data_IF_850954847080
#
_entry.id   IF_850954847080
#
_cell.length_a   1.000
_cell.length_b   1.000
_cell.length_c   1.000
_cell.angle_alpha   90.00
_cell.angle_beta   90.00
_cell.angle_gamma   90.00
#
_symmetry.space_group_name_H-M   'P 1'
#
loop_
_entity.id
_entity.type
_entity.pdbx_description
1 polymer ?
#
# COMPACT_ATOMS: atom_id res chain seq x y z
N UNK A 1 -4.39 15.28 -5.05
CA UNK A 1 -3.31 15.83 -5.63
C UNK A 1 -4.51 16.76 -6.78
N UNK A 2 -5.16 15.85 -7.91
CA UNK A 2 -5.43 17.05 -9.18
C UNK A 2 -6.71 17.67 -8.42
N UNK A 3 -7.61 17.45 -7.40
CA UNK A 3 -8.50 18.46 -6.81
C UNK A 3 -7.92 19.65 -6.12
N UNK A 4 -6.49 19.24 -5.26
CA UNK A 4 -6.12 21.16 -4.97
C UNK A 4 -5.48 21.61 -6.36
N UNK A 5 -4.87 20.92 -7.16
CA UNK A 5 -4.41 21.87 -8.06
C UNK A 5 -5.57 22.98 -8.87
N UNK A 6 -6.87 21.97 -9.15
CA UNK A 6 -8.02 22.46 -9.09
C UNK A 6 -8.39 23.78 -7.98
N UNK A 7 -8.53 23.45 -6.80
CA UNK A 7 -8.88 24.20 -5.83
C UNK A 7 -7.83 25.57 -5.60
N UNK A 8 -6.79 25.41 -6.07
CA UNK A 8 -5.56 26.33 -6.14
C UNK A 8 -5.79 27.33 -7.59
N UNK A 9 -6.17 26.87 -8.61
CA UNK A 9 -6.93 27.24 -9.57
C UNK A 9 -7.96 28.29 -9.44
N UNK A 10 -8.95 27.56 -8.55
CA UNK A 10 -10.21 28.71 -8.48
C UNK A 10 -10.02 29.48 -7.02
N UNK A 11 -9.03 29.26 -6.28
CA UNK A 11 -8.96 30.50 -5.28
C UNK A 11 -8.45 31.79 -6.14
N UNK A 12 -7.10 31.62 -6.69
CA UNK A 12 -6.16 32.26 -7.26
C UNK A 12 -7.18 32.89 -8.71
N UNK A 13 -8.07 32.26 -9.22
CA UNK A 13 -8.84 33.34 -10.37
C UNK A 13 -10.06 34.14 -9.62
N UNK A 14 -10.53 33.63 -8.67
CA UNK A 14 -11.60 34.13 -7.84
C UNK A 14 -11.37 35.25 -6.79
N UNK A 15 -10.34 35.20 -6.20
CA UNK A 15 -9.54 36.26 -5.23
C UNK A 15 -8.59 36.89 -5.65
N UNK A 16 -7.85 37.51 -5.18
CA UNK A 16 -6.76 38.44 -5.30
C UNK A 16 -5.47 38.02 -4.29
N UNK A 17 -5.78 36.82 -3.72
CA UNK A 17 -4.59 35.82 -3.15
C UNK A 17 -3.58 35.03 -4.00
N UNK A 18 -2.22 35.58 -3.27
CA UNK A 18 -1.61 34.45 -4.16
C UNK A 18 -1.53 32.97 -3.42
N UNK A 19 -1.11 32.31 -4.24
CA UNK A 19 -1.69 31.04 -4.37
C UNK A 19 -0.35 30.22 -4.50
N UNK A 20 0.24 28.93 -3.62
CA UNK A 20 1.33 28.22 -4.07
C UNK A 20 0.66 26.66 -3.50
N UNK A 21 1.24 25.75 -4.72
CA UNK A 21 0.94 24.06 -4.12
C UNK A 21 2.47 23.50 -4.55
N UNK A 22 2.95 22.63 -3.43
CA UNK A 22 3.76 21.67 -3.65
C UNK A 22 2.88 20.14 -2.97
N UNK A 23 3.79 19.24 -3.52
CA UNK A 23 2.79 17.58 -3.47
C UNK A 23 4.10 16.88 -3.23
N UNK A 24 4.22 15.92 -2.59
CA UNK A 24 4.84 15.47 -1.97
C UNK A 24 4.04 14.02 -2.30
N UNK A 25 5.54 13.06 -3.09
CA UNK A 25 4.58 11.80 -3.64
C UNK A 25 5.33 10.92 -2.91
N UNK A 26 4.58 9.73 -2.74
CA UNK A 26 5.67 8.61 -2.31
C UNK A 26 6.48 7.61 -3.74
N UNK A 27 7.49 6.66 -3.35
CA UNK A 27 7.74 5.83 -4.67
C UNK A 27 7.10 5.19 -4.90
N UNK A 28 5.86 4.45 -3.72
CA UNK A 28 5.43 3.37 -3.96
C UNK A 28 3.91 3.76 -5.57
N UNK A 29 4.00 3.01 -6.35
CA UNK A 29 2.99 3.36 -7.56
C UNK A 29 1.50 3.10 -7.23
N UNK A 30 1.08 2.86 -6.38
CA UNK A 30 -0.04 2.47 -6.46
C UNK A 30 -0.34 2.43 -4.46
N UNK A 31 -1.51 3.17 -4.11
CA UNK A 31 -1.87 3.13 -2.67
C UNK A 31 -0.35 4.00 -2.06
N UNK A 32 -0.14 4.70 -2.69
CA UNK A 32 1.28 5.25 -2.05
C UNK A 32 0.69 6.70 -0.95
N UNK A 33 1.12 7.17 -0.37
CA UNK A 33 0.73 8.72 0.38
C UNK A 33 1.37 9.92 -0.26
N UNK A 34 0.24 10.67 -0.56
CA UNK A 34 0.55 11.57 -1.14
C UNK A 34 0.06 13.17 -0.06
N UNK A 35 1.01 14.11 0.12
CA UNK A 35 0.88 15.05 0.53
C UNK A 35 0.53 16.49 0.35
N UNK A 36 -0.47 17.33 0.37
CA UNK A 36 -0.46 18.56 -0.74
C UNK A 36 -0.11 19.42 0.62
N UNK A 37 0.53 20.38 0.16
CA UNK A 37 1.52 21.44 0.30
C UNK A 37 0.30 22.85 0.08
N UNK A 38 -0.48 23.22 0.45
CA UNK A 38 -1.14 24.37 0.19
C UNK A 38 -1.10 25.71 0.64
N UNK A 39 -0.46 26.97 -0.12
CA UNK A 39 -1.13 27.97 0.47
C UNK A 39 -1.50 29.04 0.02
N UNK A 40 -2.11 30.20 0.89
CA UNK A 40 -2.91 30.95 -0.10
C UNK A 40 -2.90 32.17 1.00
N UNK A 41 -2.39 33.15 0.45
CA UNK A 41 -2.49 34.84 0.97
C UNK A 41 -2.58 35.83 0.35
N UNK A 42 -2.47 36.99 1.01
CA UNK A 42 -2.42 38.45 0.51
C UNK A 42 -0.86 38.98 -0.17
N UNK A 43 0.11 38.36 0.49
CA UNK A 43 1.41 38.71 0.33
C UNK A 43 1.75 37.48 -0.83
N UNK A 44 2.91 37.93 -1.25
CA UNK A 44 3.32 36.83 -2.22
C UNK A 44 4.08 36.33 -1.18
N UNK A 45 4.06 34.59 -1.83
CA UNK A 45 4.46 33.71 -0.74
C UNK A 45 6.06 33.26 -1.62
N UNK A 46 6.72 33.19 -0.47
CA UNK A 46 8.42 33.20 -0.54
C UNK A 46 9.06 31.88 -0.33
N UNK A 47 8.10 31.15 0.72
CA UNK A 47 7.99 29.77 1.36
C UNK A 47 8.30 29.15 0.57
N UNK A 48 9.52 28.19 0.07
CA UNK A 48 10.25 27.39 -1.19
C UNK A 48 10.34 26.33 0.12
N UNK A 49 9.57 25.42 0.75
CA UNK A 49 10.03 24.52 1.98
C UNK A 49 8.10 23.49 1.91
N UNK A 50 8.52 22.97 3.00
CA UNK A 50 7.12 22.13 3.31
C UNK A 50 5.85 23.23 4.60
N UNK A 51 4.80 22.58 4.17
CA UNK A 51 4.06 23.20 5.79
C UNK A 51 4.65 22.75 6.30
N UNK A 52 5.35 23.41 7.61
CA UNK A 52 5.45 23.34 8.83
C UNK A 52 3.80 23.11 10.03
N UNK A 53 3.31 24.45 9.96
CA UNK A 53 2.17 24.90 10.91
C UNK A 53 0.92 24.98 9.72
N UNK A 54 0.78 23.96 9.54
CA UNK A 54 -1.16 24.02 9.15
C UNK A 54 -2.26 24.86 9.63
N UNK A 55 -2.59 25.90 9.05
CA UNK A 55 -4.05 25.84 9.57
C UNK A 55 -5.35 25.08 9.61
N UNK A 56 -5.13 24.13 8.50
CA UNK A 56 -6.10 23.04 8.08
C UNK A 56 -5.28 21.94 7.67
N UNK A 57 -5.95 20.90 8.27
CA UNK A 57 -5.15 19.44 7.28
C UNK A 57 -6.55 18.58 7.22
N UNK A 58 -6.42 17.66 5.99
CA UNK A 58 -7.23 16.87 5.44
C UNK A 58 -7.02 15.27 5.47
N UNK A 59 -7.41 14.73 6.23
CA UNK A 59 -6.87 13.00 6.14
C UNK A 59 -8.18 12.21 5.28
N UNK A 60 -7.68 11.67 3.90
CA UNK A 60 -8.75 11.44 3.10
C UNK A 60 -8.45 9.74 3.31
N UNK A 61 -7.91 9.57 3.97
CA UNK A 61 -7.77 7.58 4.20
C UNK A 61 -8.11 7.40 5.64
N UNK A 62 -8.87 7.15 5.78
CA UNK A 62 -9.16 6.34 7.36
C UNK A 62 -7.90 5.48 8.34
N UNK A 63 -6.84 5.03 7.51
CA UNK A 63 -6.12 3.98 8.11
C UNK A 63 -4.86 4.73 8.24
N UNK A 64 -4.37 6.05 7.47
CA UNK A 64 -3.56 7.03 8.17
C UNK A 64 -3.08 7.33 9.28
N UNK A 65 -4.65 7.46 10.11
CA UNK A 65 -4.78 7.57 11.32
C UNK A 65 -3.86 7.06 12.34
N UNK A 66 -3.76 5.89 12.31
CA UNK A 66 -2.75 4.91 13.12
C UNK A 66 -1.29 4.64 12.27
N UNK A 67 -1.23 5.00 11.26
CA UNK A 67 0.18 4.97 10.44
C UNK A 67 1.24 5.93 10.25
N UNK A 68 0.01 7.47 10.46
CA UNK A 68 0.94 8.65 9.99
C UNK A 68 0.35 9.81 11.54
N UNK A 69 1.56 10.65 11.76
CA UNK A 69 1.31 11.56 12.64
C UNK A 69 0.71 12.74 11.49
N UNK A 70 -0.50 12.34 11.34
CA UNK A 70 -1.55 13.57 10.61
C UNK A 70 -1.77 14.87 10.99
N UNK A 71 -1.64 14.93 11.67
CA UNK A 71 -2.32 16.49 12.73
C UNK A 71 -0.37 17.10 13.06
N UNK A 72 0.64 16.39 12.80
CA UNK A 72 2.03 17.01 13.10
C UNK A 72 1.88 18.67 12.86
N UNK A 73 2.19 19.50 13.86
CA UNK A 73 2.06 20.94 13.66
C UNK A 73 1.13 21.87 13.30
N UNK A 74 -0.31 20.47 13.27
CA UNK A 74 -1.82 21.73 13.15
C UNK A 74 -1.67 22.80 14.13
N UNK A 75 -1.79 24.01 14.00
CA UNK A 75 -1.97 25.45 15.28
C UNK A 75 -3.40 25.13 15.73
N UNK A 76 -3.04 25.38 17.21
CA UNK A 76 -4.53 25.83 17.74
C UNK A 76 -5.51 26.66 17.33
N UNK A 77 -7.08 25.74 17.60
CA UNK A 77 -7.91 26.12 17.14
C UNK A 77 -7.80 25.91 15.66
N UNK A 78 -6.80 25.05 14.68
CA UNK A 78 -7.08 24.80 13.21
C UNK A 78 -8.05 23.95 12.94
N UNK A 79 -8.43 23.34 11.91
CA UNK A 79 -9.26 22.86 11.37
C UNK A 79 -9.31 20.99 10.90
N UNK A 80 -9.70 20.18 11.76
CA UNK A 80 -8.96 18.66 10.98
C UNK A 80 -10.43 17.95 10.47
N UNK A 81 -10.28 17.92 9.03
CA UNK A 81 -11.21 17.11 8.03
C UNK A 81 -10.61 15.40 7.95
N UNK A 82 -11.77 14.54 8.13
CA UNK A 82 -11.37 13.31 8.06
C UNK A 82 -12.75 12.79 6.78
N UNK A 83 -12.07 11.56 5.99
CA UNK A 83 -12.54 11.29 5.18
C UNK A 83 -13.03 9.62 5.87
N UNK A 84 -14.28 9.14 6.47
CA UNK A 84 -14.08 8.16 6.80
C UNK A 84 -15.73 7.00 6.59
N UNK A 85 -15.91 5.93 6.40
CA UNK A 85 -16.83 5.28 6.74
C UNK A 85 -17.88 5.36 7.81
N UNK A 86 -17.24 5.72 8.79
CA UNK A 86 -17.47 6.00 10.34
C UNK A 86 -18.48 6.98 10.73
N UNK A 87 -19.82 6.88 11.51
CA UNK A 87 -20.50 8.01 11.65
C UNK A 87 -19.74 8.93 12.87
N UNK A 88 -20.21 9.89 13.69
CA UNK A 88 -19.67 10.41 14.33
C UNK A 88 -19.66 9.91 15.91
N UNK A 89 -20.31 8.64 16.29
CA UNK A 89 -20.18 7.96 17.30
C UNK A 89 -19.11 7.08 17.27
N UNK A 90 -18.94 6.41 16.25
CA UNK A 90 -18.41 5.08 16.11
C UNK A 90 -16.71 6.00 15.52
N UNK A 91 -16.62 7.30 15.12
CA UNK A 91 -15.86 8.14 14.66
C UNK A 91 -14.76 8.36 16.16
N UNK A 92 -15.79 8.96 17.21
CA UNK A 92 -15.11 8.97 18.28
C UNK A 92 -14.42 7.52 19.60
N UNK A 93 -15.31 6.72 19.13
CA UNK A 93 -14.88 5.12 19.49
C UNK A 93 -13.45 4.38 18.79
N UNK A 94 -13.29 4.93 17.44
CA UNK A 94 -12.07 4.49 16.68
C UNK A 94 -10.99 5.13 16.71
N UNK A 95 -11.21 6.60 16.74
CA UNK A 95 -9.58 7.36 16.94
C UNK A 95 -8.87 6.82 17.97
N UNK A 96 -7.95 6.72 17.62
CA UNK A 96 -6.59 6.90 18.36
C UNK A 96 -6.60 7.70 19.62
N UNK A 97 -6.22 7.40 20.36
CA UNK A 97 -6.14 8.21 21.81
C UNK A 97 -4.64 9.47 21.68
N UNK A 98 -3.88 9.07 20.73
CA UNK A 98 -2.91 10.21 20.59
C UNK A 98 -3.48 11.39 19.96
N UNK A 99 -4.54 11.08 18.88
CA UNK A 99 -5.42 12.10 17.92
C UNK A 99 -6.18 12.78 18.79
N UNK A 100 -7.06 11.99 19.98
CA UNK A 100 -8.13 12.35 20.36
C UNK A 100 -7.40 13.54 21.29
N UNK A 101 -6.32 13.33 22.49
CA UNK A 101 -5.78 14.29 23.12
C UNK A 101 -5.17 15.75 22.25
N UNK A 102 -4.70 15.35 21.13
CA UNK A 102 -4.23 16.65 20.47
C UNK A 102 -5.51 17.47 20.02
N UNK A 103 -6.98 16.75 19.88
CA UNK A 103 -7.76 17.33 19.19
C UNK A 103 -8.31 18.39 20.57
N UNK A 104 -8.48 18.28 21.21
CA UNK A 104 -8.62 18.45 22.69
C UNK A 104 -7.85 19.12 23.38
N UNK A 105 -6.55 19.19 23.38
CA UNK A 105 -5.38 20.28 23.93
C UNK A 105 -5.42 21.28 22.75
N UNK A 106 -5.72 21.29 21.52
CA UNK A 106 -5.43 22.32 20.91
C UNK A 106 -6.87 22.89 20.38
N UNK A 107 -7.59 22.74 20.90
CA UNK A 107 -9.34 23.13 20.49
C UNK A 107 -9.27 22.54 18.98
N UNK A 108 -9.30 21.99 18.64
CA UNK A 108 -9.27 21.80 16.88
C UNK A 108 -11.16 21.43 16.78
N UNK A 109 -11.21 22.37 15.17
CA UNK A 109 -12.43 22.26 15.09
C UNK A 109 -12.31 21.04 13.79
N UNK A 110 -13.02 20.00 14.11
CA UNK A 110 -13.20 18.75 13.21
C UNK A 110 -14.29 18.54 13.18
N UNK A 111 -14.54 17.86 11.54
CA UNK A 111 -15.27 17.55 11.06
C UNK A 111 -15.36 16.23 10.22
N UNK A 112 -15.81 15.60 10.15
CA UNK A 112 -16.00 14.36 9.20
C UNK A 112 -16.89 14.46 7.66
N UNK A 113 -16.78 13.59 6.86
CA UNK A 113 -17.72 12.66 5.85
C UNK A 113 -17.42 11.82 5.19
N UNK A 114 -18.59 11.42 5.05
CA UNK A 114 -18.37 9.61 4.19
C UNK A 114 -18.31 9.78 2.63
N UNK A 115 -17.15 9.85 2.30
CA UNK A 115 -17.22 10.40 0.60
C UNK A 115 -16.87 9.11 -0.19
N UNK A 116 -16.58 8.18 0.28
CA UNK A 116 -16.86 6.75 0.07
C UNK A 116 -18.15 6.53 -0.21
N UNK A 117 -18.80 6.62 0.75
CA UNK A 117 -20.06 6.07 0.52
C UNK A 117 -20.99 6.68 -0.62
N UNK A 118 -20.91 8.49 -0.41
CA UNK A 118 -21.37 9.35 -0.83
C UNK A 118 -20.82 9.06 -2.26
N UNK A 119 -19.76 8.73 -2.81
CA UNK A 119 -19.19 8.24 -4.37
C UNK A 119 -19.97 7.13 -4.71
N UNK A 120 -20.20 5.89 -4.01
CA UNK A 120 -20.87 5.09 -4.17
C UNK A 120 -22.05 5.41 -4.87
N UNK A 121 -22.87 5.73 -3.79
CA UNK A 121 -24.98 5.90 -3.87
C UNK A 121 -24.68 6.61 -5.34
N UNK A 122 -23.90 7.78 -6.00
CA UNK A 122 -23.76 8.49 -7.02
C UNK A 122 -23.34 7.73 -7.83
N UNK A 123 -22.53 6.39 -7.86
CA UNK A 123 -21.86 5.48 -8.89
C UNK A 123 -20.78 6.00 -9.76
N UNK A 124 -19.97 6.94 -8.88
CA UNK A 124 -18.69 7.32 -9.35
C UNK A 124 -17.43 6.05 -8.33
N UNK A 125 -18.04 5.27 -8.02
CA UNK A 125 -17.06 3.96 -7.38
C UNK A 125 -16.18 4.61 -6.20
N UNK A 126 -14.84 4.13 -5.85
CA UNK A 126 -13.85 4.49 -4.83
C UNK A 126 -13.96 6.61 -5.22
N UNK A 127 -14.09 7.12 -6.19
CA UNK A 127 -13.66 8.45 -6.43
C UNK A 127 -13.84 9.30 -5.71
N UNK A 128 -13.29 9.52 -4.42
CA UNK A 128 -13.81 10.42 -3.66
C UNK A 128 -13.09 12.28 -3.65
N UNK A 129 -12.61 12.32 -5.03
CA UNK A 129 -11.54 13.45 -4.89
C UNK A 129 -12.78 15.38 -5.21
N UNK A 130 -13.82 14.76 -6.08
CA UNK A 130 -14.30 16.10 -6.15
C UNK A 130 -15.15 16.05 -4.61
N UNK A 131 -15.88 15.27 -3.77
CA UNK A 131 -16.40 15.16 -2.08
C UNK A 131 -15.53 16.14 -1.62
N UNK A 132 -14.57 15.47 -1.75
CA UNK A 132 -13.36 15.66 -0.90
C UNK A 132 -12.78 17.57 -1.37
N UNK A 133 -12.84 17.90 -2.20
CA UNK A 133 -12.70 18.91 -2.40
C UNK A 133 -14.00 20.22 -2.17
N UNK A 134 -14.89 19.74 -2.58
CA UNK A 134 -16.25 20.31 -1.42
C UNK A 134 -16.47 20.99 -0.06
N UNK A 135 -16.01 19.30 -0.04
CA UNK A 135 -15.79 19.85 1.74
C UNK A 135 -14.46 20.70 2.40
N UNK A 136 -13.40 20.76 1.32
CA UNK A 136 -12.40 21.63 1.77
C UNK A 136 -13.44 23.03 1.33
N UNK A 137 -14.22 23.17 0.36
CA UNK A 137 -14.27 24.80 0.19
C UNK A 137 -15.39 25.16 1.28
N UNK A 138 -16.05 23.92 2.24
CA UNK A 138 -16.99 24.25 2.90
C UNK A 138 -16.72 24.59 4.19
N UNK A 139 -15.37 23.97 4.48
CA UNK A 139 -14.90 23.91 5.96
C UNK A 139 -13.93 25.03 5.73
N UNK A 140 -13.03 25.28 4.88
CA UNK A 140 -12.09 26.14 5.03
C UNK A 140 -12.16 27.61 4.99
N UNK A 141 -13.72 27.94 4.40
CA UNK A 141 -14.37 29.20 3.92
C UNK A 141 -13.39 30.59 3.29
N UNK A 142 -12.87 29.94 2.21
CA UNK A 142 -11.88 30.89 1.71
C UNK A 142 -12.62 31.87 1.06
N UNK A 143 -13.62 31.53 0.57
CA UNK A 143 -14.47 32.21 -0.45
C UNK A 143 -15.70 31.97 0.11
N UNK A 144 -16.86 31.99 -0.42
CA UNK A 144 -18.09 31.97 -0.21
C UNK A 144 -18.47 30.42 -0.59
N UNK A 145 -19.20 30.13 -0.23
CA UNK A 145 -19.18 28.48 -0.78
C UNK A 145 -20.16 28.15 -2.12
N UNK A 146 -21.30 29.02 -2.05
CA UNK A 146 -21.71 28.74 -3.45
C UNK A 146 -21.40 29.49 -4.27
N UNK A 147 -20.08 30.11 -4.01
CA UNK A 147 -19.37 30.73 -4.98
C UNK A 147 -18.31 29.71 -5.55
N UNK A 148 -18.15 28.78 -4.79
CA UNK A 148 -16.71 27.72 -5.06
C UNK A 148 -18.27 26.81 -5.50
N UNK A 149 -19.18 26.22 -5.33
CA UNK A 149 -19.74 25.29 -6.45
C UNK A 149 -20.17 25.87 -7.29
N UNK A 150 -20.54 27.39 -7.97
CA UNK A 150 -20.45 27.15 -9.63
C UNK A 150 -19.23 27.12 -9.99
N UNK A 151 -17.84 27.98 -9.59
CA UNK A 151 -16.58 27.14 -9.98
C UNK A 151 -16.34 25.61 -9.86
N UNK A 152 -16.28 25.07 -9.41
CA UNK A 152 -16.33 23.74 -9.26
C UNK A 152 -17.25 23.22 -10.39
N UNK A 153 -18.38 22.77 -10.70
CA UNK A 153 -19.49 22.86 -11.42
C UNK A 153 -18.99 23.58 -12.62
N UNK A 154 -18.63 24.97 -13.09
CA UNK A 154 -17.89 25.40 -14.40
C UNK A 154 -16.82 24.48 -14.89
N UNK A 155 -15.69 24.27 -13.93
CA UNK A 155 -14.94 23.21 -14.26
C UNK A 155 -14.92 21.75 -14.74
N UNK A 156 -16.25 21.40 -13.91
CA UNK A 156 -16.19 19.89 -14.19
C UNK A 156 -16.78 19.71 -15.68
N UNK A 157 -17.68 20.93 -16.13
CA UNK A 157 -18.11 20.71 -17.82
C UNK A 157 -16.72 21.42 -18.43
N UNK A 158 -16.08 21.66 -18.31
CA UNK A 158 -14.80 22.12 -18.91
C UNK A 158 -13.98 21.41 -19.03
N UNK A 159 -14.16 20.08 -17.92
CA UNK A 159 -12.92 19.00 -17.98
C UNK A 159 -13.79 18.08 -18.44
N UNK A 160 -14.83 17.58 -18.15
CA UNK A 160 -15.51 16.08 -18.41
C UNK A 160 -17.01 16.40 -19.53
N UNK A 161 -17.28 17.65 -19.78
CA UNK A 161 -18.40 18.10 -20.72
C UNK A 161 -17.81 17.17 -21.85
N UNK A 162 -16.84 16.16 -22.22
CA UNK A 162 -16.61 15.47 -23.71
C UNK A 162 -17.21 14.16 -22.90
N UNK A 163 -16.86 13.65 -21.78
CA UNK A 163 -16.91 12.16 -21.52
C UNK A 163 -18.69 11.81 -21.50
N UNK A 164 -19.55 12.99 -21.84
CA UNK A 164 -21.29 12.49 -21.68
C UNK A 164 -22.08 13.44 -20.49
N UNK A 165 -23.31 13.50 -20.79
CA UNK A 165 -23.72 14.55 -19.56
C UNK A 165 -23.82 13.40 -18.36
N UNK A 166 -23.97 12.22 -18.48
CA UNK A 166 -23.72 11.42 -16.99
C UNK A 166 -22.82 11.22 -16.35
N UNK A 167 -21.38 11.37 -16.81
CA UNK A 167 -20.47 11.76 -16.07
C UNK A 167 -20.57 13.44 -15.35
N UNK A 168 -20.88 14.12 -16.36
CA UNK A 168 -20.82 15.64 -15.69
C UNK A 168 -21.94 15.76 -14.57
N UNK A 169 -23.17 14.82 -14.52
CA UNK A 169 -23.99 14.71 -13.62
C UNK A 169 -23.81 14.35 -12.46
N UNK A 170 -23.24 12.82 -12.33
CA UNK A 170 -22.66 12.56 -11.36
C UNK A 170 -21.55 13.08 -10.35
N UNK A 171 -20.14 13.96 -11.28
CA UNK A 171 -19.56 14.81 -10.80
C UNK A 171 -20.38 15.83 -9.78
N UNK A 172 -21.01 16.94 -10.73
CA UNK A 172 -21.94 17.81 -9.97
C UNK A 172 -22.34 17.11 -9.00
N UNK A 173 -23.09 16.42 -8.46
CA UNK A 173 -24.12 15.53 -7.39
C UNK A 173 -23.10 15.37 -6.47
N UNK A 174 -21.62 15.18 -6.94
CA UNK A 174 -20.71 14.96 -5.88
C UNK A 174 -20.50 16.46 -5.27
N UNK A 175 -20.37 17.46 -6.20
CA UNK A 175 -19.94 18.92 -5.57
C UNK A 175 -21.24 19.32 -4.23
N UNK A 176 -22.41 18.83 -4.78
CA UNK A 176 -23.47 19.20 -4.18
C UNK A 176 -23.47 18.19 -2.41
N UNK A 177 -23.50 16.92 -2.82
CA UNK A 177 -23.45 16.48 -1.77
C UNK A 177 -21.77 16.39 -0.80
N UNK A 178 -21.05 17.29 -1.30
CA UNK A 178 -19.53 17.28 -0.35
C UNK A 178 -19.66 18.49 0.13
N UNK A 179 -21.01 19.28 0.42
CA UNK A 179 -21.24 19.97 1.55
C UNK A 179 -21.42 19.15 2.57
N UNK A 180 -22.07 17.93 2.47
CA UNK A 180 -22.63 17.07 3.87
C UNK A 180 -21.77 16.70 4.67
N UNK A 181 -20.66 17.34 5.38
CA UNK A 181 -19.59 17.61 6.11
C UNK A 181 -20.45 17.80 7.92
N UNK A 182 -19.92 16.80 8.50
CA UNK A 182 -20.62 16.48 10.15
C UNK A 182 -19.53 17.39 11.06
N UNK A 183 -20.30 18.18 11.65
CA UNK A 183 -18.45 19.14 13.05
C UNK A 183 -18.96 17.32 14.10
N UNK A 184 -17.88 17.04 14.66
CA UNK A 184 -18.26 16.37 15.62
C UNK A 184 -17.46 17.05 16.80
N UNK A 185 -18.03 16.88 17.90
CA UNK A 185 -17.97 17.53 19.50
C UNK A 185 -16.71 16.39 19.72
N UNK A 186 -15.93 17.34 20.35
CA UNK A 186 -14.24 17.26 20.80
C UNK A 186 -14.36 17.25 22.47
N UNK A 187 -14.39 15.88 22.89
CA UNK A 187 -14.43 16.24 24.44
C UNK A 187 -13.29 17.07 25.20
N UNK A 188 -13.78 18.07 26.13
CA UNK A 188 -12.51 18.55 26.95
C UNK A 188 -11.51 17.34 27.15
N UNK A 189 -12.32 16.15 28.12
CA UNK A 189 -12.12 15.29 28.75
C UNK A 189 -10.48 13.96 27.81
N UNK A 190 -10.57 14.05 26.04
CA UNK A 190 -9.78 14.09 25.77
C UNK A 190 -8.48 14.37 25.58
N UNK A 191 -8.09 15.72 26.64
CA UNK A 191 -7.19 16.38 26.99
C UNK A 191 -6.29 14.77 28.07
N UNK A 192 -6.82 14.32 28.81
CA UNK A 192 -6.47 13.86 30.28
C UNK A 192 -6.28 12.22 29.52
N UNK A 193 -6.45 11.98 28.56
CA UNK A 193 -6.20 10.50 27.96
C UNK A 193 -4.72 10.51 27.92
N UNK A 194 -3.87 9.21 28.15
CA UNK A 194 -2.66 8.81 27.95
C UNK A 194 -2.96 8.81 26.64
N UNK A 195 -1.62 9.21 25.98
CA UNK A 195 -1.04 8.88 25.21
C UNK A 195 -0.54 7.60 24.26
N UNK A 196 -1.39 7.31 23.51
CA UNK A 196 -0.60 5.78 22.49
C UNK A 196 0.87 6.20 22.04
N UNK A 197 1.60 5.26 23.06
CA UNK A 197 3.25 5.45 22.58
C UNK A 197 3.08 4.87 21.03
N UNK A 198 3.44 5.90 20.18
CA UNK A 198 3.36 5.62 17.94
C UNK A 198 4.82 4.20 18.77
N UNK A 199 4.37 3.36 18.93
CA UNK A 199 5.85 2.64 19.66
C UNK A 199 5.85 1.43 17.85
N UNK A 200 6.98 1.60 17.50
CA UNK A 200 7.34 0.38 16.10
C UNK A 200 7.90 -0.78 16.92
N UNK A 201 7.20 -1.94 16.11
CA UNK A 201 6.94 -2.95 16.64
C UNK A 201 8.31 -3.37 16.77
N UNK A 202 8.57 -3.74 18.12
CA UNK A 202 10.65 -4.07 18.39
C UNK A 202 10.69 -5.68 18.22
N UNK A 203 9.91 -6.00 17.96
CA UNK A 203 9.78 -7.97 17.79
C UNK A 203 10.82 -8.34 16.37
N UNK A 204 10.50 -7.04 15.32
CA UNK A 204 11.29 -7.32 14.39
C UNK A 204 12.82 -7.44 13.99
N UNK A 205 13.84 -7.60 12.87
CA UNK A 205 15.07 -7.25 12.91
C UNK A 205 15.32 -5.92 13.18
N UNK A 206 16.60 -5.44 13.90
CA UNK A 206 16.85 -4.17 14.49
C UNK A 206 16.88 -3.26 13.04
N UNK A 207 17.28 -3.75 12.43
CA UNK A 207 16.91 -2.59 10.79
C UNK A 207 15.61 -2.19 10.55
N UNK A 208 14.79 -3.50 10.87
CA UNK A 208 13.52 -3.02 10.27
C UNK A 208 12.76 -2.12 11.19
N UNK A 209 12.73 -2.36 12.94
CA UNK A 209 12.46 -1.26 13.72
C UNK A 209 13.23 0.34 14.19
N UNK A 210 14.44 0.27 13.56
CA UNK A 210 15.27 1.04 13.66
C UNK A 210 15.69 2.01 12.68
N UNK A 211 15.27 1.94 11.05
CA UNK A 211 15.41 1.94 9.59
C UNK A 211 14.38 1.86 8.73
N UNK A 212 13.37 1.09 8.35
CA UNK A 212 12.50 0.64 7.25
C UNK A 212 11.17 1.63 8.21
N UNK A 213 10.57 1.11 9.48
CA UNK A 213 9.18 1.84 10.04
C UNK A 213 10.02 2.66 10.49
N UNK A 214 10.46 3.88 10.76
CA UNK A 214 10.84 5.14 11.18
C UNK A 214 10.30 5.80 9.47
N UNK A 215 11.45 5.56 8.38
CA UNK A 215 11.08 5.95 7.22
C UNK A 215 9.58 5.44 6.68
N UNK A 216 9.09 5.08 6.90
CA UNK A 216 7.22 4.15 6.22
C UNK A 216 6.48 5.27 7.21
N UNK A 217 6.74 5.43 8.12
CA UNK A 217 5.85 6.36 9.27
C UNK A 217 6.01 7.91 8.99
N UNK A 218 6.72 8.38 7.24
CA UNK A 218 7.27 9.40 7.61
C UNK A 218 8.35 10.39 8.07
N UNK A 219 9.16 9.44 9.28
CA UNK A 219 10.06 10.30 9.93
C UNK A 219 10.91 9.73 9.65
N UNK A 220 11.79 9.92 8.38
CA UNK A 220 12.88 9.08 7.85
C UNK A 220 14.04 9.97 7.70
N UNK A 221 13.56 11.79 8.15
CA UNK A 221 14.51 13.10 8.00
C UNK A 221 14.52 12.76 9.54
N UNK A 222 14.02 12.25 10.75
CA UNK A 222 14.76 12.22 11.87
C UNK A 222 16.00 11.23 12.05
N UNK A 223 15.87 10.66 11.65
CA UNK A 223 17.38 9.26 11.73
C UNK A 223 18.69 10.29 11.61
N UNK A 224 19.50 10.31 12.45
CA UNK A 224 20.73 10.74 12.28
C UNK A 224 21.36 9.62 11.39
N UNK A 225 22.78 10.25 10.86
CA UNK A 225 23.82 9.80 9.98
C UNK A 225 24.07 8.36 10.47
N UNK A 226 24.15 8.30 11.65
CA UNK A 226 24.63 7.42 12.45
C UNK A 226 23.43 5.38 12.15
N UNK A 227 22.28 6.12 12.20
CA UNK A 227 21.66 4.97 11.86
C UNK A 227 22.16 4.38 10.75
N UNK A 228 22.82 4.20 9.69
CA UNK A 228 23.50 4.00 8.92
C UNK A 228 24.72 3.51 8.97
N UNK A 229 25.70 3.44 10.39
CA UNK A 229 26.74 2.94 10.19
C UNK A 229 26.80 0.77 9.98
N UNK A 230 27.90 0.68 9.52
CA UNK A 230 28.15 -0.85 8.79
C UNK A 230 27.57 -0.81 7.23
N UNK A 231 26.90 0.19 6.90
CA UNK A 231 26.10 0.34 5.85
C UNK A 231 26.53 1.82 4.97
N UNK A 232 27.62 1.95 4.47
CA UNK A 232 28.13 3.02 4.21
C UNK A 232 28.31 3.11 2.84
N UNK A 233 27.90 1.65 1.88
CA UNK A 233 28.51 1.81 0.47
C UNK A 233 26.81 1.98 0.08
N UNK A 234 25.31 2.12 1.06
CA UNK A 234 24.11 1.78 0.77
C UNK A 234 23.58 0.62 0.46
N UNK A 235 24.01 -0.70 1.10
CA UNK A 235 23.69 -1.73 1.17
C UNK A 235 22.51 -1.69 1.81
N UNK A 236 21.58 -2.24 1.33
CA UNK A 236 19.92 -2.89 2.25
C UNK A 236 19.74 -4.18 2.33
N UNK A 237 19.25 -4.93 3.44
CA UNK A 237 18.84 -6.20 3.63
C UNK A 237 17.91 -5.76 2.77
N UNK A 238 17.81 -8.01 2.13
CA UNK A 238 17.01 -8.27 1.40
C UNK A 238 15.18 -8.90 2.39
N UNK A 239 13.97 -8.75 1.91
CA UNK A 239 12.85 -8.70 2.85
C UNK A 239 12.61 -7.56 3.28
N UNK A 240 12.52 -6.65 3.34
CA UNK A 240 11.87 -5.88 3.89
C UNK A 240 10.72 -5.55 4.13
N UNK A 241 9.89 -5.76 2.72
CA UNK A 241 8.86 -5.54 2.18
C UNK A 241 7.32 -6.61 3.05
N UNK A 242 7.75 -8.14 3.46
CA UNK A 242 6.75 -8.50 4.22
C UNK A 242 6.76 -7.73 5.82
N UNK A 243 7.25 -6.60 6.09
CA UNK A 243 7.37 -5.65 7.21
C UNK A 243 6.23 -4.69 7.63
N UNK A 244 5.34 -4.31 5.77
CA UNK A 244 4.79 -3.18 5.39
C UNK A 244 3.68 -3.53 5.57
N UNK A 245 3.13 -4.64 5.19
CA UNK A 245 1.18 -4.87 5.71
C UNK A 245 0.54 -3.63 5.58
N UNK A 246 0.82 -3.11 4.08
CA UNK A 246 -0.07 -1.95 3.63
C UNK A 246 -1.60 -1.50 3.79
N UNK A 247 -2.42 -2.67 3.40
CA UNK A 247 -3.27 -2.81 3.85
C UNK A 247 -4.35 -1.63 3.08
N UNK A 248 -4.05 -1.66 1.98
CA UNK A 248 -4.39 -0.55 0.85
C UNK A 248 -5.44 -1.04 -0.15
N UNK A 249 -5.61 -2.60 -0.65
CA UNK A 249 -7.08 -3.20 -1.08
C UNK A 249 -8.22 -2.70 -0.10
N UNK A 250 -9.22 -1.94 -1.13
CA UNK A 250 -10.63 -2.23 -0.54
C UNK A 250 -11.35 -3.52 -0.26
N UNK A 251 -11.00 -4.00 -1.89
CA UNK A 251 -11.29 -5.44 -1.55
C UNK A 251 -10.12 -6.44 -1.59
N UNK A 252 -10.37 -7.68 -1.13
CA UNK A 252 -9.67 -8.77 -1.45
C UNK A 252 -9.90 -10.52 -1.87
N UNK A 253 -9.24 -10.89 -2.79
CA UNK A 253 -9.81 -11.97 -2.86
C UNK A 253 -10.42 -13.40 -2.20
N UNK A 254 -11.68 -13.26 -1.45
CA UNK A 254 -12.14 -14.80 -0.62
C UNK A 254 -12.41 -16.23 -1.77
N UNK A 255 -11.36 -17.60 -0.71
CA UNK A 255 -11.32 -18.64 -1.25
C UNK A 255 -12.42 -19.00 -1.24
N UNK A 256 -12.92 -20.26 -2.16
CA UNK A 256 -14.07 -20.37 -1.96
C UNK A 256 -13.61 -22.17 -2.63
N UNK A 257 -13.26 -23.00 -1.48
CA UNK A 257 -12.94 -24.09 -1.64
C UNK A 257 -13.49 -24.87 -2.69
N UNK A 258 -15.11 -25.19 -2.43
CA UNK A 258 -15.93 -26.39 -2.72
C UNK A 258 -15.81 -26.17 -4.56
N UNK A 259 -14.97 -25.03 -4.92
CA UNK A 259 -15.07 -24.70 -6.80
C UNK A 259 -13.94 -24.92 -7.38
N UNK A 260 -12.53 -24.94 -5.70
CA UNK A 260 -11.48 -25.09 -6.47
C UNK A 260 -10.92 -26.28 -7.16
N UNK A 261 -10.48 -26.14 -8.25
CA UNK A 261 -9.83 -27.34 -9.29
C UNK A 261 -7.91 -27.92 -8.77
N UNK A 262 -7.42 -26.61 -7.60
CA UNK A 262 -6.44 -27.02 -7.41
C UNK A 262 -5.37 -26.52 -8.29
N UNK A 263 -5.30 -25.82 -9.29
CA UNK A 263 -4.60 -25.52 -10.92
C UNK A 263 -3.09 -24.60 -10.66
N UNK A 264 -3.50 -23.74 -9.33
CA UNK A 264 -2.69 -22.55 -8.84
C UNK A 264 -2.33 -21.31 -10.03
N UNK A 265 -3.62 -20.85 -10.91
CA UNK A 265 -3.44 -19.95 -11.99
C UNK A 265 -3.42 -18.60 -11.13
N UNK A 266 -4.25 -18.58 -9.84
CA UNK A 266 -4.36 -17.63 -9.29
C UNK A 266 -3.09 -16.81 -8.60
N UNK A 267 -1.97 -17.81 -8.22
CA UNK A 267 -0.88 -17.37 -7.46
C UNK A 267 0.09 -16.89 -8.92
N UNK A 268 0.15 -18.04 -10.19
CA UNK A 268 0.80 -17.43 -11.06
C UNK A 268 1.08 -16.26 -11.29
N UNK A 269 -0.33 -15.77 -11.64
CA UNK A 269 -0.55 -14.45 -12.32
C UNK A 269 -0.58 -13.44 -11.21
N UNK A 270 -0.45 -13.78 -9.88
CA UNK A 270 -0.30 -12.09 -9.06
C UNK A 270 0.94 -11.52 -8.93
N UNK A 271 0.22 -9.95 -9.10
CA UNK A 271 2.05 -9.42 -9.00
C UNK A 271 2.52 -9.12 -7.94
N UNK A 272 2.33 -9.62 -6.70
CA UNK A 272 2.50 -9.33 -5.82
C UNK A 272 2.94 -10.16 -4.59
N UNK A 273 2.70 -11.49 -4.72
CA UNK A 273 2.60 -12.97 -4.42
C UNK A 273 1.68 -12.94 -2.74
N UNK A 274 0.73 -12.17 -3.22
CA UNK A 274 0.09 -11.80 -1.97
C UNK A 274 -1.69 -13.21 -1.84
N UNK A 275 -1.17 -13.95 -2.79
CA UNK A 275 -2.06 -15.33 -2.85
C UNK A 275 -1.23 -16.72 -3.23
N UNK A 276 -1.35 -17.83 -2.25
CA UNK A 276 -0.15 -18.53 -2.27
C UNK A 276 -1.10 -20.34 -2.73
N UNK A 277 -0.69 -21.02 -3.04
CA UNK A 277 -0.62 -22.58 -2.92
C UNK A 277 -0.23 -23.23 -1.68
N UNK A 278 -0.90 -23.48 -0.50
CA UNK A 278 -0.06 -24.48 0.80
C UNK A 278 -0.75 -25.88 0.50
N UNK A 279 0.71 -26.55 0.26
CA UNK A 279 0.76 -28.29 0.43
C UNK A 279 0.85 -28.37 2.17
N UNK A 280 0.05 -29.14 3.03
CA UNK A 280 -0.09 -29.32 4.09
C UNK A 280 0.23 -30.67 4.44
N UNK A 281 1.16 -30.92 5.55
CA UNK A 281 1.44 -32.38 6.12
C UNK A 281 0.67 -32.72 7.33
N UNK A 282 0.42 -33.51 7.98
CA UNK A 282 -0.70 -34.20 9.10
C UNK A 282 -0.10 -33.24 10.41
N UNK A 283 1.62 -33.16 10.60
CA UNK A 283 1.83 -32.35 11.38
C UNK A 283 1.34 -30.59 11.16
N UNK A 284 1.85 -30.04 10.54
CA UNK A 284 1.06 -28.73 10.43
C UNK A 284 -0.18 -28.80 10.73
N UNK A 285 -0.90 -30.01 9.74
CA UNK A 285 -2.12 -29.77 9.86
C UNK A 285 -3.11 -29.17 11.49
N UNK A 286 -2.17 -30.58 12.52
CA UNK A 286 -2.91 -30.24 13.33
C UNK A 286 -2.76 -29.53 14.54
N UNK A 287 -1.98 -28.20 13.72
CA UNK A 287 -1.40 -27.21 14.27
C UNK A 287 -1.79 -25.54 13.82
N UNK A 288 -2.68 -26.00 12.90
CA UNK A 288 -3.47 -25.05 11.99
C UNK A 288 -4.30 -24.14 12.75
N UNK A 289 -4.93 -22.54 12.58
CA UNK A 289 -6.00 -22.34 13.39
C UNK A 289 -6.93 -22.29 13.07
N UNK A 290 -7.73 -22.46 13.70
CA UNK A 290 -9.13 -22.99 14.10
C UNK A 290 -10.24 -22.41 12.99
N UNK A 291 -10.94 -23.10 12.30
CA UNK A 291 -11.76 -22.96 10.93
C UNK A 291 -11.17 -22.25 9.97
N UNK A 292 -9.18 -23.17 9.68
CA UNK A 292 -8.89 -23.28 8.83
C UNK A 292 -9.20 -24.59 7.84
N UNK A 293 -10.04 -24.58 6.71
CA UNK A 293 -10.49 -25.17 5.50
C UNK A 293 -9.66 -25.50 4.47
N UNK A 294 -9.37 -26.67 4.22
CA UNK A 294 -8.32 -27.75 3.50
C UNK A 294 -9.17 -28.92 2.55
N UNK A 295 -8.41 -28.52 1.42
CA UNK A 295 -9.04 -29.87 0.90
C UNK A 295 -7.81 -31.07 0.50
N UNK A 296 -8.70 -31.85 0.52
CA UNK A 296 -7.79 -33.65 0.01
C UNK A 296 -6.99 -32.92 -1.41
N UNK A 297 -6.09 -34.13 -1.69
CA UNK A 297 -5.41 -33.49 -2.59
C UNK A 297 -4.90 -35.23 -3.14
N UNK A 298 -5.00 -35.37 -4.41
CA UNK A 298 -4.61 -36.47 -5.30
C UNK A 298 -3.64 -36.76 -5.97
N UNK A 299 -2.93 -38.18 -6.18
CA UNK A 299 -2.53 -38.46 -6.92
C UNK A 299 -0.70 -38.49 -6.42
N UNK A 300 0.09 -37.79 -6.62
CA UNK A 300 2.07 -37.50 -6.05
C UNK A 300 1.58 -36.63 -5.32
N UNK A 301 0.69 -35.90 -4.96
CA UNK A 301 0.41 -34.98 -3.82
C UNK A 301 -0.33 -35.36 -2.53
N UNK A 302 -0.71 -36.98 -2.89
CA UNK A 302 -1.46 -37.01 -1.38
C UNK A 302 -0.62 -38.01 -0.63
N UNK A 303 -0.43 -37.99 0.81
CA UNK A 303 -1.50 -37.60 2.08
C UNK A 303 -1.25 -36.40 2.18
N UNK A 304 -0.70 -35.27 1.35
CA UNK A 304 -0.90 -33.46 1.83
C UNK A 304 -2.05 -33.25 1.30
N UNK A 305 -2.06 -31.96 2.11
CA UNK A 305 -3.47 -31.29 2.23
C UNK A 305 -3.47 -29.69 1.44
N UNK A 306 -4.68 -29.52 0.76
CA UNK A 306 -4.11 -28.53 -0.27
C UNK A 306 -5.27 -27.32 0.00
N UNK A 307 -4.54 -25.85 0.39
CA UNK A 307 -5.05 -24.36 0.00
C UNK A 307 -4.47 -23.36 -0.31
N UNK A 308 -5.45 -22.53 -0.66
CA UNK A 308 -5.23 -21.09 -1.38
C UNK A 308 -4.85 -20.25 0.43
N UNK A 309 -4.00 -19.76 0.14
CA UNK A 309 -4.28 -18.92 1.49
C UNK A 309 -4.01 -17.17 0.64
N UNK A 310 -4.62 -16.13 1.09
CA UNK A 310 -4.53 -14.95 0.60
C UNK A 310 -4.10 -14.07 1.77
N UNK A 311 -3.25 -13.28 1.31
CA UNK A 311 -2.75 -12.27 2.31
C UNK A 311 -3.25 -10.59 1.98
N UNK A 312 -4.29 -10.25 3.31
CA UNK A 312 -5.22 -9.40 2.67
C UNK A 312 -4.46 -8.21 2.92
N UNK A 313 -3.81 -7.93 3.95
CA UNK A 313 -2.78 -6.84 4.10
C UNK A 313 -2.00 -6.37 2.91
N UNK A 314 -1.14 -7.38 2.28
CA UNK A 314 -0.13 -6.85 0.61
C UNK A 314 -0.98 -7.53 -0.67
N UNK A 315 -2.43 -7.54 -0.14
CA UNK A 315 -3.30 -7.51 -1.83
C UNK A 315 -3.62 -6.16 -2.15
N UNK A 316 -3.73 -5.84 -3.53
CA UNK A 316 -3.79 -4.55 -4.11
C UNK A 316 -5.12 -4.37 -5.03
N UNK A 317 -5.96 -5.64 -4.54
CA UNK A 317 -7.06 -5.67 -5.07
C UNK A 317 -7.08 -6.04 -6.63
N UNK A 318 -6.28 -6.05 -7.10
CA UNK A 318 -6.34 -6.09 -8.64
C UNK A 318 -6.97 -6.84 -9.41
N UNK A 319 -7.52 -7.80 -9.18
CA UNK A 319 -8.62 -8.61 -9.63
C UNK A 319 -8.13 -9.83 -10.59
N UNK A 320 -6.57 -9.97 -10.48
CA UNK A 320 -6.26 -10.80 -11.80
C UNK A 320 -6.78 -11.89 -11.49
N UNK A 321 -6.49 -12.61 -10.02
CA UNK A 321 -6.62 -13.77 -9.30
C UNK A 321 -8.01 -14.71 -9.66
N UNK A 322 -9.08 -13.85 -9.40
CA UNK A 322 -10.56 -13.99 -9.67
C UNK A 322 -10.95 -13.84 -11.37
N UNK A 323 -10.19 -13.22 -12.40
CA UNK A 323 -10.41 -12.90 -13.79
C UNK A 323 -9.89 -14.02 -13.96
N UNK A 324 -8.57 -14.91 -14.12
CA UNK A 324 -8.21 -15.90 -14.35
C UNK A 324 -8.69 -17.37 -13.85
N UNK A 325 -9.25 -17.22 -12.98
CA UNK A 325 -9.82 -18.44 -11.99
C UNK A 325 -10.49 -19.47 -13.11
N UNK A 326 -10.55 -20.49 -13.45
CA UNK A 326 -10.95 -21.11 -14.89
C UNK A 326 -12.00 -21.95 -14.10
N UNK A 327 -12.28 -22.11 -13.19
CA UNK A 327 -13.38 -22.83 -12.50
C UNK A 327 -14.68 -22.75 -12.84
N UNK A 328 -15.75 -24.02 -13.49
CA UNK A 328 -16.99 -22.77 -13.94
C UNK A 328 -17.53 -22.05 -12.98
N UNK A 329 -17.92 -22.39 -12.00
CA UNK A 329 -18.26 -21.72 -10.71
C UNK A 329 -17.11 -20.77 -10.09
N UNK A 330 -16.99 -19.88 -9.98
CA UNK A 330 -15.83 -18.70 -9.13
C UNK A 330 -14.86 -19.30 -7.98
N UNK A 331 -14.19 -19.79 -8.00
CA UNK A 331 -13.31 -20.39 -6.57
C UNK A 331 -12.70 -18.90 -5.67
N UNK A 332 -12.99 -17.92 -6.51
CA UNK A 332 -12.15 -16.76 -5.76
C UNK A 332 -13.23 -15.41 -6.34
N UNK A 333 -13.72 -14.71 -5.29
CA UNK A 333 -14.28 -13.54 -5.59
C UNK A 333 -14.18 -12.30 -4.73
N UNK A 334 -14.09 -11.40 -4.93
CA UNK A 334 -13.51 -10.12 -4.33
C UNK A 334 -14.88 -9.61 -3.32
N UNK A 335 -14.09 -9.94 -2.00
CA UNK A 335 -14.74 -9.38 -0.82
C UNK A 335 -14.37 -7.68 -0.10
N UNK A 336 -14.95 -7.35 0.69
CA UNK A 336 -14.40 -6.52 1.24
C UNK A 336 -13.68 -6.65 2.40
N UNK A 337 -12.44 -5.84 2.76
CA UNK A 337 -11.00 -5.96 3.30
C UNK A 337 -11.11 -6.79 5.18
N UNK A 338 -12.40 -5.38 4.95
CA UNK A 338 -13.02 -5.72 6.68
C UNK A 338 -13.56 -7.43 6.71
N UNK A 339 -14.07 -7.60 6.25
CA UNK A 339 -15.26 -9.06 5.97
C UNK A 339 -13.91 -10.11 6.05
N UNK A 340 -13.00 -9.98 5.24
CA UNK A 340 -11.52 -10.85 5.56
C UNK A 340 -10.08 -10.83 6.88
N UNK A 341 -10.54 -10.09 7.77
CA UNK A 341 -9.95 -9.93 9.07
C UNK A 341 -9.83 -11.19 9.34
N UNK A 342 -10.30 -12.20 9.51
CA UNK A 342 -9.76 -13.00 9.89
C UNK A 342 -8.69 -13.97 9.20
N UNK A 343 -8.22 -14.00 7.82
CA UNK A 343 -7.12 -14.06 7.13
C UNK A 343 -6.17 -13.75 7.23
N UNK A 344 -6.36 -12.49 7.91
CA UNK A 344 -4.79 -11.64 8.43
C UNK A 344 -3.74 -12.75 9.31
N UNK A 345 -4.12 -13.26 10.63
CA UNK A 345 -3.98 -14.41 11.59
C UNK A 345 -3.40 -15.44 10.87
N UNK A 346 -4.30 -15.76 10.01
CA UNK A 346 -3.99 -17.20 9.17
C UNK A 346 -3.29 -17.33 7.87
N UNK A 347 -2.94 -15.53 7.22
CA UNK A 347 -2.14 -15.70 6.62
C UNK A 347 -0.86 -15.73 7.64
N UNK A 348 -0.49 -14.86 8.47
CA UNK A 348 1.01 -14.76 9.40
C UNK A 348 1.24 -16.14 9.57
N UNK A 349 0.62 -17.04 9.90
CA UNK A 349 0.70 -18.16 10.26
C UNK A 349 1.15 -19.15 9.61
N UNK A 350 0.55 -18.82 8.24
CA UNK A 350 0.96 -19.91 7.07
C UNK A 350 2.70 -19.16 6.30
N UNK A 351 2.80 -18.30 5.78
CA UNK A 351 3.85 -17.80 6.03
C UNK A 351 4.86 -17.83 7.07
N UNK A 352 4.82 -18.16 8.02
CA UNK A 352 5.53 -18.16 9.46
C UNK A 352 5.50 -19.93 9.62
N UNK A 353 5.30 -20.64 9.30
CA UNK A 353 4.74 -21.92 9.98
C UNK A 353 4.53 -23.51 8.89
N UNK A 354 4.15 -22.81 7.71
CA UNK A 354 4.29 -23.61 6.79
C UNK A 354 4.98 -23.82 5.71
N UNK A 355 6.00 -24.72 5.38
CA UNK A 355 7.03 -25.38 4.83
C UNK A 355 6.81 -24.97 3.12
N UNK A 356 7.48 -25.00 2.72
CA UNK A 356 6.98 -24.74 0.91
C UNK A 356 7.39 -26.33 0.59
N UNK A 357 6.55 -26.67 -0.10
CA UNK A 357 7.07 -28.35 -0.47
C UNK A 357 7.78 -28.54 -1.97
N UNK A 358 8.50 -28.02 -2.30
CA UNK A 358 8.97 -27.38 -3.48
C UNK A 358 9.36 -28.89 -4.34
N UNK A 359 10.01 -29.94 -3.35
CA UNK A 359 10.25 -31.01 -3.90
C UNK A 359 9.30 -32.60 -3.81
N UNK A 360 7.89 -32.36 -3.89
CA UNK A 360 7.06 -32.81 -4.31
C UNK A 360 6.96 -33.49 -5.43
N UNK A 361 7.37 -32.23 -5.90
CA UNK A 361 6.90 -31.93 -8.00
C UNK A 361 8.02 -31.52 -8.35
N UNK A 362 8.80 -32.26 -9.66
CA UNK A 362 9.28 -30.90 -10.02
C UNK A 362 8.50 -29.45 -10.55
N UNK A 363 9.53 -28.32 -10.16
CA UNK A 363 8.62 -27.38 -10.23
C UNK A 363 9.15 -26.64 -11.65
N UNK A 364 9.49 -27.05 -12.05
CA UNK A 364 9.98 -26.82 -14.29
C UNK A 364 8.93 -27.41 -14.72
N UNK A 365 8.58 -28.48 -14.37
CA UNK A 365 7.59 -29.19 -15.48
C UNK A 365 5.91 -28.69 -15.38
N UNK A 366 5.69 -27.39 -14.65
CA UNK A 366 4.66 -26.76 -15.22
C UNK A 366 3.97 -25.72 -14.18
N UNK A 367 3.40 -25.06 -14.58
CA UNK A 367 2.82 -23.92 -14.36
C UNK A 367 2.30 -24.32 -12.88
N UNK A 368 1.38 -25.23 -12.54
CA UNK A 368 0.69 -25.77 -11.09
C UNK A 368 2.45 -26.02 -10.06
N UNK A 369 3.33 -26.83 -11.11
CA UNK A 369 3.64 -27.16 -10.15
C UNK A 369 5.23 -25.73 -9.78
N UNK A 370 5.57 -25.09 -10.26
CA UNK A 370 5.98 -23.66 -10.00
C UNK A 370 5.40 -23.00 -8.86
N UNK A 371 4.14 -23.38 -8.54
CA UNK A 371 3.76 -22.31 -7.75
C UNK A 371 3.66 -22.92 -6.24
N UNK A 372 4.06 -24.34 -6.00
CA UNK A 372 4.45 -25.08 -4.90
C UNK A 372 5.91 -24.47 -4.44
N UNK A 373 6.82 -23.68 -5.10
CA UNK A 373 8.24 -23.10 -4.59
C UNK A 373 7.77 -21.55 -3.78
N UNK A 374 8.93 -21.35 -3.05
CA UNK A 374 8.74 -20.17 -2.49
C UNK A 374 8.66 -19.06 -3.51
N UNK A 375 8.11 -18.16 -3.83
CA UNK A 375 8.18 -16.65 -4.44
C UNK A 375 9.69 -15.57 -3.66
N UNK A 376 10.66 -15.78 -4.45
CA UNK A 376 11.49 -14.76 -3.87
C UNK A 376 11.38 -13.22 -4.50
N UNK A 377 10.27 -13.30 -4.60
CA UNK A 377 9.97 -11.55 -4.88
C UNK A 377 8.70 -11.11 -4.44
N UNK A 378 8.31 -10.55 -3.46
CA UNK A 378 7.40 -10.60 -2.68
C UNK A 378 6.75 -8.91 -2.50
N UNK A 379 5.48 -8.74 -2.59
CA UNK A 379 5.11 -7.36 -1.94
C UNK A 379 5.61 -6.24 -2.26
N UNK A 380 6.22 -6.07 -3.30
CA UNK A 380 6.84 -5.34 -4.23
C UNK A 380 5.89 -3.88 -4.13
N UNK A 381 6.79 -2.39 -4.61
CA UNK A 381 5.73 -1.55 -4.45
C UNK A 381 5.05 -1.07 -5.93
N UNK A 382 5.03 -2.24 -6.98
CA UNK A 382 4.61 -2.20 -8.12
C UNK A 382 3.21 -1.93 -8.35
N UNK A 383 2.45 -1.29 -9.22
CA UNK A 383 0.95 -1.35 -9.43
C UNK A 383 -0.11 -2.07 -9.66
N UNK A 384 -0.98 -1.83 -8.77
CA UNK A 384 -2.07 -2.71 -9.04
C UNK A 384 -2.07 -3.44 -10.10
N UNK A 385 -2.09 -4.68 -10.44
CA UNK A 385 -2.40 -5.61 -11.69
C UNK A 385 -1.00 -5.29 -12.60
N UNK A 386 -0.13 -4.58 -12.05
CA UNK A 386 1.13 -4.93 -12.66
C UNK A 386 2.26 -6.12 -13.97
N UNK A 387 1.93 -5.79 -15.15
CA UNK A 387 2.28 -6.86 -15.75
C UNK A 387 3.60 -7.61 -15.97
N UNK A 388 4.48 -6.89 -14.87
CA UNK A 388 6.09 -7.46 -14.88
C UNK A 388 6.46 -8.39 -14.08
N UNK A 389 6.17 -7.95 -12.60
CA UNK A 389 6.49 -8.33 -11.54
C UNK A 389 6.08 -10.17 -11.56
N UNK A 390 4.70 -10.23 -11.98
CA UNK A 390 4.78 -12.07 -12.12
C UNK A 390 5.81 -12.66 -13.59
N UNK A 391 6.31 -12.16 -13.97
CA UNK A 391 7.08 -12.98 -14.24
C UNK A 391 8.31 -12.93 -13.72
N UNK A 392 8.79 -11.40 -13.07
CA UNK A 392 9.82 -11.94 -11.98
C UNK A 392 9.33 -13.10 -10.74
N UNK A 393 8.58 -12.86 -10.28
CA UNK A 393 8.52 -13.84 -9.35
C UNK A 393 8.47 -15.28 -9.77
N UNK A 394 7.76 -15.53 -11.19
CA UNK A 394 8.02 -16.77 -11.57
C UNK A 394 9.70 -17.36 -12.25
N UNK A 395 10.22 -16.40 -12.45
CA UNK A 395 11.69 -16.54 -12.29
C UNK A 395 12.64 -16.96 -11.06
N UNK A 396 12.17 -15.76 -9.79
CA UNK A 396 12.57 -16.05 -8.80
C UNK A 396 12.57 -17.64 -8.09
N UNK A 397 11.12 -17.83 -7.98
CA UNK A 397 10.66 -19.84 -7.99
C UNK A 397 11.76 -20.81 -8.72
N UNK A 398 11.87 -20.27 -9.92
CA UNK A 398 12.95 -21.31 -10.75
C UNK A 398 13.99 -21.66 -10.29
N UNK A 399 14.61 -20.38 -9.68
CA UNK A 399 16.29 -19.84 -10.07
C UNK A 399 16.66 -19.49 -8.65
N UNK A 400 15.44 -18.41 -8.12
CA UNK A 400 15.86 -17.88 -6.73
C UNK A 400 16.77 -18.01 -5.58
N UNK A 401 17.17 -19.30 -5.70
CA UNK A 401 18.18 -19.75 -4.89
C UNK A 401 19.60 -19.66 -4.69
N UNK A 402 19.69 -19.25 -6.47
CA UNK A 402 21.65 -19.22 -6.89
C UNK A 402 21.89 -18.02 -8.10
N UNK A 403 20.15 -16.91 -8.32
CA UNK A 403 20.36 -15.92 -9.12
C UNK A 403 21.19 -15.01 -8.75
N UNK A 404 21.63 -14.09 -9.32
CA UNK A 404 21.96 -12.67 -9.07
C UNK A 404 21.34 -11.86 -10.54
N UNK A 405 21.05 -10.45 -10.01
CA UNK A 405 20.30 -9.53 -11.23
C UNK A 405 21.22 -8.87 -11.03
N UNK A 406 21.61 -8.46 -11.70
CA UNK A 406 21.62 -6.96 -12.83
C UNK A 406 20.63 -6.43 -13.37
N UNK A 407 19.73 -5.27 -12.75
CA UNK A 407 18.89 -4.36 -13.18
C UNK A 407 18.61 -3.44 -13.60
N UNK A 408 18.46 -2.61 -14.91
CA UNK A 408 18.24 -1.87 -15.42
C UNK A 408 17.60 -0.76 -14.55
N UNK A 409 17.86 0.60 -14.49
CA UNK A 409 16.80 2.07 -13.83
C UNK A 409 15.68 1.93 -14.65
N UNK A 410 14.80 2.12 -14.20
CA UNK A 410 13.48 2.17 -14.62
C UNK A 410 11.97 1.14 -13.54
N UNK A 411 11.07 1.34 -13.91
CA UNK A 411 9.97 0.28 -13.40
C UNK A 411 10.61 -0.92 -12.52
N UNK A 412 11.27 -1.18 -12.96
CA UNK A 412 11.63 -3.07 -12.54
C UNK A 412 12.94 -2.56 -11.26
N UNK A 413 13.74 -1.05 -11.41
CA UNK A 413 14.74 -0.66 -10.09
C UNK A 413 13.62 -0.02 -9.20
N UNK A 414 12.25 0.34 -9.48
CA UNK A 414 11.69 1.30 -9.06
C UNK A 414 11.18 0.03 -7.68
N UNK A 415 10.27 -0.49 -8.25
CA UNK A 415 9.35 -1.64 -6.99
C UNK A 415 10.25 -2.33 -6.72
N UNK A 416 11.44 -2.77 -7.60
CA UNK A 416 12.58 -3.95 -6.71
C UNK A 416 13.57 -3.46 -5.70
N UNK A 417 13.95 -1.95 -6.14
CA UNK A 417 14.69 -1.83 -4.71
C UNK A 417 14.38 0.06 -4.19
N UNK A 418 13.01 0.11 -4.09
CA UNK A 418 13.15 1.59 -3.84
C UNK A 418 13.75 1.82 -2.01
N UNK A 419 14.22 2.53 -1.43
CA UNK A 419 14.69 2.07 0.21
C UNK A 419 13.31 2.71 0.74
N UNK A 420 13.17 2.32 1.67
CA UNK A 420 13.40 1.40 2.13
C UNK A 420 12.81 -0.47 2.08
N UNK A 421 12.34 -0.31 1.16
CA UNK A 421 11.27 -1.66 1.03
C UNK A 421 12.07 -2.53 -0.56
N UNK A 422 12.49 -3.42 0.11
CA UNK A 422 13.54 -4.38 -1.03
C UNK A 422 12.62 -5.85 -1.11
N UNK A 423 11.47 -5.90 -1.83
CA UNK A 423 10.91 -7.26 -2.67
C UNK A 423 11.45 -8.54 -2.84
N UNK A 424 12.68 -8.39 -2.90
CA UNK A 424 13.31 -9.79 -2.93
C UNK A 424 13.84 -10.27 -1.78
N UNK A 425 13.73 -11.59 -1.34
CA UNK A 425 13.80 -12.09 0.18
C UNK A 425 14.22 -13.42 -0.40
N UNK A 426 14.76 -14.03 1.17
CA UNK A 426 15.63 -15.14 0.58
C UNK A 426 14.62 -16.68 1.52
N UNK A 427 15.16 -17.60 0.89
CA UNK A 427 14.35 -18.84 1.50
C UNK A 427 14.79 -18.98 2.85
N UNK A 428 14.42 -20.43 3.74
CA UNK A 428 14.73 -21.34 4.81
C UNK A 428 16.02 -20.99 5.38
N UNK A 429 17.13 -21.35 4.10
CA UNK A 429 18.13 -21.56 4.01
C UNK A 429 19.08 -20.52 3.97
N UNK A 430 18.30 -19.18 3.96
CA UNK A 430 19.38 -17.54 3.65
C UNK A 430 19.63 -17.84 2.30
N UNK A 431 18.81 -18.28 1.18
CA UNK A 431 19.32 -18.10 -0.11
C UNK A 431 18.57 -17.49 -0.68
N UNK A 432 18.69 -16.78 -1.82
CA UNK A 432 18.23 -15.86 -2.37
C UNK A 432 18.76 -14.97 -3.30
N UNK A 433 17.98 -14.09 -4.69
CA UNK A 433 18.29 -13.09 -5.12
C UNK A 433 19.46 -12.43 -4.96
N UNK A 434 20.60 -11.79 -5.42
CA UNK A 434 21.77 -10.70 -5.33
C UNK A 434 21.12 -9.95 -6.26
N UNK A 435 20.21 -8.75 -5.84
CA UNK A 435 19.95 -7.57 -6.53
C UNK A 435 20.83 -6.29 -6.46
N UNK A 436 21.38 -5.87 -7.75
CA UNK A 436 21.74 -4.69 -7.79
C UNK A 436 21.52 -3.83 -8.87
N UNK A 437 21.18 -2.55 -8.80
CA UNK A 437 21.03 -1.66 -9.82
C UNK A 437 22.02 -0.58 -10.16
N UNK A 438 22.79 -0.70 -11.03
CA UNK A 438 23.87 0.05 -11.53
C UNK A 438 23.00 1.57 -11.96
N UNK A 439 22.86 1.77 -13.68
CA UNK A 439 22.64 2.82 -13.93
C UNK A 439 21.65 2.48 -15.25
N UNK A 440 20.98 3.63 -16.23
CA UNK A 440 20.01 3.19 -16.77
C UNK A 440 20.74 2.66 -18.05
N UNK A 441 22.14 2.97 -18.47
CA UNK A 441 22.44 3.02 -19.87
C UNK A 441 23.72 1.62 -19.71
N UNK A 442 24.22 1.16 -18.87
CA UNK A 442 25.11 -0.01 -18.25
C UNK A 442 24.79 -1.39 -18.25
N UNK A 443 23.62 -1.56 -18.11
CA UNK A 443 22.70 -2.60 -16.89
C UNK A 443 23.25 -4.33 -17.52
N UNK A 444 23.71 -4.14 -19.25
CA UNK A 444 24.04 -5.60 -20.05
C UNK A 444 25.67 -5.78 -19.51
N UNK A 445 26.14 -4.81 -19.40
CA UNK A 445 27.41 -4.91 -19.40
C UNK A 445 28.19 -4.97 -17.74
N UNK A 446 27.25 -4.34 -16.63
CA UNK A 446 26.98 -4.87 -15.77
C UNK A 446 26.96 -5.84 -15.17
N UNK A 447 25.47 -6.71 -15.76
CA UNK A 447 25.63 -7.94 -15.37
C UNK A 447 27.10 -9.08 -16.57
N UNK A 448 27.26 -8.35 -16.85
CA UNK A 448 28.79 -9.06 -17.70
C UNK A 448 29.55 -9.36 -16.68
N UNK A 449 30.07 -8.48 -16.43
CA UNK A 449 30.79 -8.16 -15.31
C UNK A 449 30.89 -9.14 -14.40
N UNK A 450 29.29 -9.19 -13.56
CA UNK A 450 29.04 -10.25 -12.66
C UNK A 450 29.56 -11.41 -13.01
N UNK A 451 28.86 -11.99 -14.43
CA UNK A 451 29.59 -13.11 -15.02
C UNK A 451 30.57 -13.50 -14.69
N UNK A 452 31.54 -12.49 -15.32
CA UNK A 452 32.69 -12.75 -15.37
C UNK A 452 33.75 -12.91 -13.64
N UNK A 453 33.49 -12.22 -13.12
CA UNK A 453 33.63 -12.35 -12.07
C UNK A 453 33.21 -13.72 -11.45
N UNK A 454 32.13 -14.32 -11.43
CA UNK A 454 31.85 -15.36 -11.31
C UNK A 454 32.10 -16.75 -11.66
N UNK A 455 32.61 -16.94 -13.06
CA UNK A 455 33.51 -17.63 -13.85
C UNK A 455 34.75 -17.71 -12.73
N UNK A 456 35.60 -16.28 -12.85
CA UNK A 456 36.75 -16.25 -12.86
C UNK A 456 36.86 -17.40 -10.75
N UNK A 457 35.64 -16.93 -9.58
CA UNK A 457 35.77 -17.29 -8.87
C UNK A 457 35.81 -18.96 -8.73
N UNK A 458 34.51 -19.48 -9.62
CA UNK A 458 34.60 -20.74 -9.51
C UNK A 458 35.89 -21.30 -10.41
N UNK A 459 36.44 -20.95 -11.55
CA UNK A 459 37.67 -21.45 -12.26
C UNK A 459 38.68 -21.87 -10.74
N UNK A 460 38.89 -20.61 -9.79
CA UNK A 460 39.68 -20.81 -8.42
C UNK A 460 39.45 -21.75 -7.83
N UNK A 461 38.13 -21.92 -7.99
CA UNK A 461 37.61 -22.86 -6.82
C UNK A 461 38.08 -23.96 -7.61
N UNK A 462 38.15 -24.32 -8.67
CA UNK A 462 38.01 -25.54 -9.05
C UNK A 462 39.58 -26.09 -9.46
N UNK A 463 40.49 -25.50 -9.33
CA UNK A 463 41.50 -25.05 -9.24
C UNK A 463 42.42 -25.26 -7.92
N UNK A 464 41.77 -25.15 -7.05
CA UNK A 464 42.23 -25.06 -5.61
C UNK A 464 41.64 -26.83 -4.74
N UNK A 465 40.77 -26.96 -5.68
CA UNK A 465 40.29 -28.43 -5.31
C UNK A 465 40.66 -30.01 -6.29
N UNK A 466 42.04 -29.26 -7.29
CA UNK A 466 42.50 -30.44 -8.08
C UNK A 466 44.10 -30.17 -7.43
#
# INVERSE_FOLDING_TARGET
VGANKNSIKIIGETTDKYVQAYFAYDSKKSGGVTTSHLRFGDQPIRSTYLVGTPDFVACHVPSYLSKYNVLKGLRKNGTFLLNSTWDAEETQQRLPNSIKKYLAENNINFYIINATRIAEDIGLGGRTNTIMQSAFFKVAEIIPYDQSVEKMKAFILKSYGKQGEEIVRMNNAAVDRGGEVEKVNVPAEWAKLDKEAFEYDSNVPEFISKVVQPINAMNGDDLPVSAFLGREDGTFPSGTTVYEKRGIGVTVPEWIPENCIQCNQCAYVCPHAAIRPFLVNAEEEANLPEGTELLETRGKFAPLKYRIQVSPLDCTACGNCVDVCPSKEKSLVMESLESQEAEIGRWDYFAKNISYKDTVVDKFQSVKNSQFAQPLFEFSGACAGCGETPYIKTITQLYGDRMIVANATGCSSIYGGSAPSTPYCTNEKGEGPAWANSLFEDNAEYGYGMATAVNKMRERIAQRMQ
#
